data_IF_388579643700
#
_entry.id   IF_388579643700
#
_cell.length_a   1.000
_cell.length_b   1.000
_cell.length_c   1.000
_cell.angle_alpha   90.00
_cell.angle_beta   90.00
_cell.angle_gamma   90.00
#
_symmetry.space_group_name_H-M   'P 1'
#
loop_
_entity.id
_entity.type
_entity.pdbx_description
1 polymer ?
#
# COMPACT_ATOMS: atom_id res chain seq x y z
N UNK A 1 0.72 -7.23 6.52
CA UNK A 1 1.01 -6.54 6.37
C UNK A 1 0.32 -5.32 5.44
N UNK A 2 0.75 -3.94 5.95
CA UNK A 2 -0.51 -3.14 6.12
C UNK A 2 -0.59 -2.52 4.00
N UNK A 3 0.28 -2.68 3.57
CA UNK A 3 0.06 -2.65 2.26
C UNK A 3 -0.95 -3.16 1.74
N UNK A 4 -1.36 -4.60 2.03
CA UNK A 4 -2.09 -5.63 1.40
C UNK A 4 -3.38 -5.33 1.40
N UNK A 5 -3.94 -5.09 -0.27
CA UNK A 5 -5.21 -4.64 -0.53
C UNK A 5 -6.31 -5.80 -0.40
N UNK A 6 -7.03 -5.98 0.64
CA UNK A 6 -8.46 -6.88 1.20
C UNK A 6 -9.31 -6.47 0.04
N UNK A 7 -9.56 -5.21 -0.30
CA UNK A 7 -10.69 -5.05 -1.46
C UNK A 7 -10.31 -5.88 -2.64
N UNK A 8 -9.13 -6.20 -2.91
CA UNK A 8 -8.67 -6.68 -4.24
C UNK A 8 -9.38 -7.60 -5.25
N UNK A 9 -10.32 -7.50 -6.45
CA UNK A 9 -10.49 -9.23 -7.02
C UNK A 9 -9.70 -10.24 -6.84
N UNK A 10 -8.53 -9.90 -6.56
CA UNK A 10 -7.63 -11.52 -6.56
C UNK A 10 -7.70 -11.51 -5.29
N UNK A 11 -7.30 -10.75 -4.31
CA UNK A 11 -7.24 -11.00 -2.90
C UNK A 11 -9.14 -11.69 -2.69
N UNK A 12 -9.92 -11.15 -3.01
CA UNK A 12 -11.24 -12.42 -2.71
C UNK A 12 -11.00 -13.47 -3.34
N UNK A 13 -10.91 -13.54 -4.68
CA UNK A 13 -10.55 -14.48 -5.16
C UNK A 13 -9.58 -15.77 -4.17
N UNK A 14 -8.33 -15.48 -4.46
CA UNK A 14 -7.45 -16.13 -3.56
C UNK A 14 -7.54 -16.14 -1.89
N UNK A 15 -8.07 -15.87 -1.39
CA UNK A 15 -8.32 -14.97 0.03
C UNK A 15 -7.19 -16.10 1.14
N UNK A 16 -7.69 -17.57 1.24
CA UNK A 16 -7.56 -18.58 1.77
C UNK A 16 -5.90 -18.93 1.44
N UNK A 17 -5.60 -19.23 0.10
CA UNK A 17 -4.29 -19.19 -0.37
C UNK A 17 -3.28 -17.64 -0.10
N UNK A 18 -3.83 -16.56 -0.19
CA UNK A 18 -2.87 -15.72 0.27
C UNK A 18 -2.48 -15.41 1.84
N UNK A 19 -3.94 -15.67 2.52
CA UNK A 19 -3.56 -15.63 3.86
C UNK A 19 -2.43 -16.44 4.78
N UNK A 20 -2.35 -17.67 3.80
CA UNK A 20 -1.18 -18.98 4.51
C UNK A 20 -0.16 -18.61 4.04
N UNK A 21 0.20 -17.48 3.02
CA UNK A 21 1.68 -17.32 2.55
C UNK A 21 2.57 -16.89 3.67
N UNK A 22 3.74 -17.17 3.48
CA UNK A 22 4.77 -16.61 4.56
C UNK A 22 5.06 -15.38 3.89
N UNK A 23 5.48 -14.57 4.85
CA UNK A 23 5.81 -12.99 4.32
C UNK A 23 7.10 -12.56 3.70
N UNK A 24 7.61 -13.91 3.03
CA UNK A 24 8.50 -13.69 1.57
C UNK A 24 7.69 -14.03 0.24
N UNK A 25 7.04 -15.24 0.41
CA UNK A 25 6.15 -15.61 -0.63
C UNK A 25 5.44 -14.83 -1.42
N UNK A 26 4.26 -14.04 -0.08
CA UNK A 26 3.46 -12.83 -0.10
C UNK A 26 4.06 -11.72 -0.95
N UNK A 27 5.24 -11.45 -0.80
CA UNK A 27 5.90 -9.96 -1.06
C UNK A 27 6.43 -10.73 -2.23
N UNK A 28 6.76 -11.67 -3.27
CA UNK A 28 7.12 -12.03 -4.16
C UNK A 28 5.54 -12.01 -5.50
N UNK A 29 4.32 -12.38 -4.43
CA UNK A 29 3.34 -12.41 -5.11
C UNK A 29 2.83 -10.87 -5.31
N UNK A 30 3.17 -10.03 -4.25
CA UNK A 30 2.54 -8.63 -4.39
C UNK A 30 3.43 -8.59 -5.95
N UNK A 31 4.84 -8.70 -5.88
CA UNK A 31 5.58 -8.20 -7.24
C UNK A 31 5.17 -8.60 -7.96
N UNK A 32 4.71 -10.03 -8.31
CA UNK A 32 4.00 -10.84 -9.22
C UNK A 32 2.38 -10.56 -10.11
N UNK A 33 1.59 -9.49 -8.39
CA UNK A 33 0.29 -9.43 -9.20
C UNK A 33 0.29 -8.03 -8.25
N UNK A 34 0.74 -7.21 -8.89
CA UNK A 34 0.41 -5.35 -8.17
C UNK A 34 -0.53 -5.02 -7.51
N UNK A 35 -1.59 -5.58 -7.84
CA UNK A 35 -3.31 -5.31 -7.34
C UNK A 35 -3.34 -5.57 -6.34
N UNK A 36 -2.62 -6.59 -5.52
CA UNK A 36 -2.74 -7.00 -4.30
C UNK A 36 -2.10 -5.82 -3.19
N UNK A 37 -1.16 -4.81 -4.08
CA UNK A 37 -0.82 -3.37 -3.07
C UNK A 37 -2.22 -3.08 -3.08
N UNK A 38 -2.37 -1.94 -2.26
CA UNK A 38 -2.86 -0.47 -1.80
C UNK A 38 -2.22 0.76 -2.52
N UNK A 39 -3.27 1.17 -3.02
CA UNK A 39 -3.05 2.88 -4.27
C UNK A 39 -3.77 3.94 -3.17
N UNK A 40 -3.05 5.01 -3.87
CA UNK A 40 -1.63 5.21 -3.87
C UNK A 40 -0.86 4.61 -2.80
N UNK A 41 0.85 4.87 -3.36
CA UNK A 41 1.58 4.70 -2.02
C UNK A 41 2.88 5.89 -2.77
N UNK A 42 2.56 6.73 -1.69
CA UNK A 42 3.38 8.13 -1.54
C UNK A 42 4.33 7.66 -1.01
N UNK A 43 5.78 8.14 -0.92
CA UNK A 43 6.82 8.37 0.20
C UNK A 43 7.23 9.33 0.01
N UNK A 44 7.19 10.29 0.87
CA UNK A 44 7.48 11.35 1.47
C UNK A 44 8.63 11.05 2.93
N UNK A 45 9.76 11.59 2.55
CA UNK A 45 11.47 11.17 3.20
C UNK A 45 11.13 9.83 3.64
N UNK A 46 11.28 9.84 4.84
CA UNK A 46 10.91 8.36 5.64
C UNK A 46 9.54 8.05 5.99
N UNK A 47 8.59 8.82 5.30
CA UNK A 47 7.19 8.26 5.65
C UNK A 47 6.63 8.12 4.18
N UNK A 48 6.00 6.64 4.52
CA UNK A 48 5.37 6.06 3.94
C UNK A 48 3.87 6.43 4.08
N UNK A 49 2.95 6.51 3.26
CA UNK A 49 0.97 7.26 2.95
C UNK A 49 0.56 5.79 2.33
N UNK A 50 -0.38 5.01 2.80
CA UNK A 50 -0.96 3.81 2.15
C UNK A 50 -2.06 4.54 2.08
N UNK A 51 -2.39 4.07 0.23
CA UNK A 51 -4.54 4.47 0.05
C UNK A 51 -4.29 5.64 0.51
N UNK A 52 -5.22 6.40 0.21
CA UNK A 52 -6.10 7.88 0.29
C UNK A 52 -5.84 8.35 1.85
N UNK A 53 -5.19 8.77 2.41
CA UNK A 53 -4.80 8.91 3.72
C UNK A 53 -5.54 11.01 3.56
N UNK A 54 -6.51 11.33 3.56
CA UNK A 54 -6.75 12.99 3.61
C UNK A 54 -6.12 13.55 4.42
N UNK A 55 -5.49 13.56 5.63
CA UNK A 55 -4.68 13.95 6.90
C UNK A 55 -3.21 13.36 6.40
N UNK A 56 -3.14 12.64 6.48
CA UNK A 56 -1.56 12.29 5.66
C UNK A 56 -1.44 13.17 4.51
N UNK A 57 -2.35 13.14 3.64
CA UNK A 57 -1.77 14.03 2.23
C UNK A 57 -2.00 15.67 2.30
N UNK A 58 -2.63 15.76 3.17
CA UNK A 58 -2.88 17.89 3.61
C UNK A 58 -1.50 18.25 4.47
N UNK A 59 -0.66 17.23 5.16
CA UNK A 59 0.61 17.45 5.68
C UNK A 59 1.28 17.53 4.44
N UNK A 60 1.36 16.47 4.27
CA UNK A 60 2.61 16.98 2.74
C UNK A 60 2.10 18.40 1.72
N UNK A 61 1.19 18.18 1.39
CA UNK A 61 0.98 20.15 0.42
C UNK A 61 1.16 21.12 1.71
N UNK A 62 1.27 21.12 3.26
CA UNK A 62 1.39 22.07 4.02
C UNK A 62 3.40 22.03 4.10
N UNK A 63 3.87 21.18 3.71
CA UNK A 63 5.05 21.20 4.10
C UNK A 63 5.78 21.45 2.86
N UNK A 64 5.45 21.35 1.70
CA UNK A 64 5.97 22.12 0.20
C UNK A 64 5.55 23.48 0.36
N UNK A 65 4.70 24.22 0.81
CA UNK A 65 4.72 25.65 1.17
C UNK A 65 5.57 26.32 2.17
N UNK A 66 6.21 25.80 3.02
CA UNK A 66 7.25 26.11 3.62
C UNK A 66 8.78 26.19 3.31
N UNK A 67 8.92 25.50 2.02
CA UNK A 67 9.71 24.97 1.36
C UNK A 67 10.60 25.91 0.01
N UNK A 68 8.93 26.83 -0.36
CA UNK A 68 9.06 27.62 -1.60
C UNK A 68 9.75 28.79 -1.34
#
# INVERSE_FOLDING_TARGET
MDILSRRSRVYQARRDEIDAMTGGELLDEMIREPTLIRRPLILDGNRLIVGFDKKALAAIAANETEAG
#
